data_IF_830930915636
#
_entry.id   IF_830930915636
#
_cell.length_a   1.000
_cell.length_b   1.000
_cell.length_c   1.000
_cell.angle_alpha   90.00
_cell.angle_beta   90.00
_cell.angle_gamma   90.00
#
_symmetry.space_group_name_H-M   'P 1'
#
loop_
_entity.id
_entity.type
_entity.pdbx_description
1 polymer ?
#
# COMPACT_ATOMS: atom_id res chain seq x y z
N UNK A 1 18.54 5.50 -4.05
CA UNK A 1 17.18 4.74 -4.50
C UNK A 1 15.97 5.24 -4.01
N UNK A 2 14.96 5.64 -4.75
CA UNK A 2 14.22 6.22 -4.77
C UNK A 2 13.07 5.87 -3.62
N UNK A 3 12.65 6.56 -2.38
CA UNK A 3 11.92 5.70 -1.32
C UNK A 3 10.78 4.96 -2.33
N UNK A 4 10.10 5.91 -2.91
CA UNK A 4 8.81 5.79 -3.51
C UNK A 4 8.64 5.08 -4.44
N UNK A 5 9.94 4.26 -5.06
CA UNK A 5 10.14 2.62 -5.65
C UNK A 5 10.06 1.63 -5.14
N UNK A 6 10.76 1.75 -3.92
CA UNK A 6 11.17 0.37 -2.41
C UNK A 6 9.62 0.24 -2.17
N UNK A 7 8.83 1.10 -1.59
CA UNK A 7 7.34 1.01 -1.43
C UNK A 7 6.65 1.12 -2.48
N UNK A 8 6.72 1.20 -3.73
CA UNK A 8 5.85 0.42 -4.52
C UNK A 8 6.18 -0.88 -4.55
N UNK A 9 7.25 -1.13 -4.91
CA UNK A 9 8.02 -2.97 -5.07
C UNK A 9 7.13 -3.32 -3.89
N UNK A 10 7.06 -3.20 -2.59
CA UNK A 10 6.76 -3.95 -1.49
C UNK A 10 5.12 -3.71 -1.47
N UNK A 11 5.23 -3.06 -1.90
CA UNK A 11 2.79 -2.98 -2.05
C UNK A 11 2.60 -3.65 -3.02
N UNK A 12 3.37 -3.88 -4.48
CA UNK A 12 3.08 -4.85 -5.43
C UNK A 12 3.17 -6.32 -4.97
N UNK A 13 4.53 -6.42 -4.41
CA UNK A 13 4.88 -7.98 -4.15
C UNK A 13 3.99 -8.48 -2.94
N UNK A 14 3.00 -7.46 -1.91
CA UNK A 14 2.39 -8.36 -1.15
C UNK A 14 0.91 -8.28 -1.52
N UNK A 15 0.62 -7.46 -2.71
CA UNK A 15 -1.25 -7.75 -3.06
C UNK A 15 -0.60 -9.01 -4.19
N UNK A 16 0.61 -9.14 -5.11
CA UNK A 16 1.00 -10.34 -5.61
C UNK A 16 1.11 -11.96 -4.68
N UNK A 17 1.41 -11.49 -3.82
CA UNK A 17 1.48 -12.73 -2.36
C UNK A 17 0.11 -12.97 -2.06
N UNK A 18 -1.04 -12.40 -2.27
CA UNK A 18 -2.42 -12.69 -1.79
C UNK A 18 -2.66 -13.14 -3.16
N UNK A 19 -2.38 -11.99 -4.02
CA UNK A 19 -3.19 -12.77 -5.55
C UNK A 19 -2.89 -14.25 -5.86
N UNK A 20 -1.57 -14.59 -5.75
CA UNK A 20 -1.06 -16.10 -6.13
C UNK A 20 -2.10 -17.33 -5.40
N UNK A 21 -1.98 -17.42 -4.22
CA UNK A 21 -3.36 -18.84 -3.50
C UNK A 21 -4.44 -18.19 -4.08
N UNK A 22 -5.38 -17.07 -4.44
CA UNK A 22 -6.42 -16.69 -4.43
C UNK A 22 -6.72 -17.44 -5.87
N UNK A 23 -6.00 -17.52 -6.72
CA UNK A 23 -6.13 -17.75 -8.31
C UNK A 23 -5.94 -19.59 -8.23
N UNK A 24 -4.76 -19.92 -7.89
CA UNK A 24 -3.85 -21.32 -7.80
C UNK A 24 -4.96 -22.24 -6.63
N UNK A 25 -4.80 -21.63 -5.60
CA UNK A 25 -5.79 -22.06 -4.42
C UNK A 25 -6.95 -21.42 -3.73
N UNK A 26 -7.61 -21.01 -4.42
CA UNK A 26 -9.12 -20.79 -3.55
C UNK A 26 -9.45 -21.15 -2.74
N UNK A 27 -9.40 -22.65 -2.60
CA UNK A 27 -10.07 -23.12 -1.26
C UNK A 27 -9.12 -23.27 -0.18
N UNK A 28 -7.79 -23.79 -0.12
CA UNK A 28 -7.22 -22.82 0.94
C UNK A 28 -7.11 -21.74 1.91
N UNK A 29 -7.30 -20.78 0.75
CA UNK A 29 -7.79 -19.34 1.63
C UNK A 29 -9.09 -19.26 1.83
N UNK A 30 -9.96 -19.61 1.36
CA UNK A 30 -11.52 -19.77 1.97
C UNK A 30 -11.52 -20.69 3.55
N UNK A 31 -10.57 -22.10 3.63
CA UNK A 31 -10.24 -22.57 4.58
C UNK A 31 -9.61 -22.02 5.71
N UNK A 32 -8.70 -21.74 5.21
CA UNK A 32 -7.78 -20.88 6.38
C UNK A 32 -8.81 -19.47 7.16
N UNK A 33 -9.88 -18.94 6.55
CA UNK A 33 -10.31 -17.64 7.28
C UNK A 33 -11.90 -18.22 7.38
N UNK A 34 -12.25 -19.58 7.32
CA UNK A 34 -13.32 -20.68 8.03
C UNK A 34 -12.74 -21.71 9.12
N UNK A 35 -11.64 -21.29 9.52
CA UNK A 35 -10.90 -22.92 10.60
C UNK A 35 -11.87 -23.06 11.31
N UNK A 36 -12.13 -22.22 12.29
CA UNK A 36 -12.62 -21.69 13.35
C UNK A 36 -14.29 -22.22 13.03
N UNK A 37 -14.98 -21.47 12.39
CA UNK A 37 -16.36 -21.70 11.95
C UNK A 37 -16.56 -23.20 11.45
N UNK A 38 -16.04 -24.33 10.92
CA UNK A 38 -15.95 -25.20 10.40
C UNK A 38 -15.85 -26.37 11.25
N UNK A 39 -15.51 -26.01 13.22
CA UNK A 39 -15.77 -26.76 14.05
C UNK A 39 -17.02 -26.73 14.69
N UNK A 40 -17.68 -25.42 13.91
CA UNK A 40 -19.66 -25.50 14.11
C UNK A 40 -20.44 -26.41 13.23
N UNK A 41 -19.99 -27.31 12.41
CA UNK A 41 -20.59 -27.72 11.48
C UNK A 41 -20.26 -28.98 11.32
N UNK A 42 -20.85 -30.59 11.19
CA UNK A 42 -20.10 -31.71 11.47
C UNK A 42 -20.67 -31.93 9.62
N UNK A 43 -19.41 -31.17 8.59
CA UNK A 43 -19.83 -31.58 7.13
C UNK A 43 -18.52 -30.97 6.26
N UNK A 44 -17.96 -31.63 5.25
CA UNK A 44 -16.70 -31.06 4.47
C UNK A 44 -17.44 -29.82 3.78
N UNK A 45 -17.19 -28.73 3.91
CA UNK A 45 -17.19 -27.23 4.10
C UNK A 45 -17.19 -27.05 2.50
N UNK A 46 -17.93 -27.77 2.01
CA UNK A 46 -17.70 -27.46 0.22
C UNK A 46 -18.28 -26.26 -0.14
N UNK A 47 -16.99 -25.60 -0.35
CA UNK A 47 -16.97 -24.08 -0.63
C UNK A 47 -17.84 -24.17 -2.06
N UNK A 48 -18.82 -23.12 -1.96
CA UNK A 48 -19.63 -22.57 -3.03
C UNK A 48 -18.95 -22.42 -4.20
N UNK A 49 -19.16 -22.84 -5.36
CA UNK A 49 -18.86 -22.15 -6.74
C UNK A 49 -19.03 -20.95 -6.90
N UNK A 50 -19.64 -20.24 -6.14
CA UNK A 50 -19.51 -18.55 -6.46
C UNK A 50 -18.42 -18.20 -5.12
N UNK A 51 -18.15 -18.98 -4.42
CA UNK A 51 -16.67 -18.61 -2.93
C UNK A 51 -15.58 -18.37 -3.86
N UNK A 52 -15.31 -19.52 -4.64
CA UNK A 52 -14.47 -19.98 -6.16
C UNK A 52 -14.04 -18.97 -6.75
N UNK A 53 -15.22 -18.69 -7.40
CA UNK A 53 -15.11 -17.55 -8.46
C UNK A 53 -15.05 -16.03 -7.82
N UNK A 54 -15.40 -15.84 -6.97
CA UNK A 54 -14.92 -14.40 -5.88
C UNK A 54 -13.30 -14.61 -5.56
N UNK A 55 -12.72 -15.61 -4.83
CA UNK A 55 -11.74 -15.97 -4.50
C UNK A 55 -10.88 -15.37 -5.88
N UNK A 56 -10.84 -15.93 -6.94
CA UNK A 56 -10.43 -15.78 -8.41
C UNK A 56 -9.97 -14.63 -9.07
N UNK A 57 -11.50 -13.79 -8.94
CA UNK A 57 -11.53 -12.71 -9.30
C UNK A 57 -10.96 -11.77 -8.39
N UNK A 58 -10.72 -11.80 -7.49
CA UNK A 58 -10.02 -10.87 -6.51
C UNK A 58 -8.98 -11.15 -6.51
N UNK A 59 -8.29 -12.64 -7.11
CA UNK A 59 -7.05 -12.65 -7.14
C UNK A 59 -6.33 -11.94 -8.00
N UNK A 60 -7.08 -12.27 -9.53
CA UNK A 60 -7.01 -11.13 -10.54
C UNK A 60 -6.61 -9.81 -10.69
N UNK A 61 -7.76 -9.47 -10.00
CA UNK A 61 -8.02 -7.82 -9.67
C UNK A 61 -6.68 -7.18 -8.98
N UNK A 62 -6.27 -8.06 -7.83
CA UNK A 62 -5.08 -7.76 -7.55
C UNK A 62 -3.82 -7.65 -7.98
N UNK A 63 -3.55 -8.70 -8.91
CA UNK A 63 -2.44 -9.09 -9.58
C UNK A 63 -2.49 -7.79 -10.64
N UNK A 64 -3.81 -7.04 -11.09
CA UNK A 64 -3.73 -6.00 -12.35
C UNK A 64 -3.21 -4.80 -11.68
N UNK A 65 -4.10 -4.61 -10.04
CA UNK A 65 -3.57 -3.72 -9.41
C UNK A 65 -2.58 -3.53 -8.39
N UNK A 66 -1.70 -4.41 -8.46
CA UNK A 66 -0.30 -4.26 -8.62
C UNK A 66 0.88 -4.11 -9.13
N UNK A 67 0.23 -4.45 -10.43
CA UNK A 67 1.04 -4.18 -11.73
C UNK A 67 0.71 -2.58 -12.35
N UNK A 68 -0.07 -2.27 -12.30
CA UNK A 68 -0.69 -1.24 -12.53
C UNK A 68 -0.68 0.18 -11.32
N UNK A 69 -0.37 -0.36 -10.18
CA UNK A 69 0.27 0.38 -9.32
C UNK A 69 1.92 0.96 -9.09
N UNK A 70 2.41 -0.28 -9.58
CA UNK A 70 4.04 -0.51 -9.63
C UNK A 70 4.54 0.64 -10.78
N UNK A 71 3.59 0.13 -12.15
CA UNK A 71 4.52 1.05 -13.49
C UNK A 71 3.97 2.59 -13.15
N UNK A 72 2.80 2.68 -12.82
CA UNK A 72 2.82 4.01 -12.67
C UNK A 72 3.16 4.58 -11.38
N UNK A 73 3.97 3.81 -10.46
CA UNK A 73 4.88 4.68 -9.47
C UNK A 73 6.29 5.43 -9.88
N UNK A 74 6.25 4.71 -11.31
CA UNK A 74 7.97 5.54 -11.50
C UNK A 74 8.67 4.42 -11.24
N UNK A 75 8.72 3.52 -10.85
CA UNK A 75 9.82 2.25 -10.54
C UNK A 75 10.24 1.85 -12.25
N UNK A 76 9.33 1.39 -12.93
CA UNK A 76 10.16 1.53 -14.54
C UNK A 76 9.85 2.85 -15.17
N UNK A 77 11.21 2.50 -15.79
CA UNK A 77 11.47 3.72 -16.82
C UNK A 77 10.83 3.90 -18.29
N UNK A 78 9.32 4.12 -18.01
CA UNK A 78 8.39 4.02 -19.18
C UNK A 78 8.72 4.41 -20.37
N UNK A 79 9.46 5.87 -20.30
CA UNK A 79 9.62 7.56 -21.07
C UNK A 79 11.60 7.45 -21.84
N UNK A 80 11.23 7.71 -22.87
CA UNK A 80 12.49 8.03 -23.75
C UNK A 80 13.63 8.62 -22.37
N UNK A 81 14.94 8.15 -22.55
CA UNK A 81 16.12 9.39 -21.56
C UNK A 81 16.23 10.43 -22.24
N UNK A 82 15.87 10.91 -23.18
CA UNK A 82 15.92 12.47 -23.69
C UNK A 82 14.93 13.22 -23.12
N UNK A 83 13.99 12.71 -22.47
CA UNK A 83 13.00 14.05 -22.21
C UNK A 83 13.09 14.37 -20.47
N UNK A 84 13.43 13.08 -19.52
CA UNK A 84 14.28 12.62 -18.27
C UNK A 84 14.43 14.11 -17.76
N UNK A 85 14.18 15.08 -17.29
CA UNK A 85 14.67 16.23 -16.33
C UNK A 85 15.39 15.21 -15.26
N UNK A 86 16.50 15.45 -14.78
CA UNK A 86 17.07 14.76 -13.36
C UNK A 86 16.02 15.68 -12.44
N UNK A 87 16.13 14.25 -11.79
CA UNK A 87 15.01 14.38 -10.19
C UNK A 87 13.22 14.91 -10.35
N UNK A 88 12.79 14.64 -11.79
CA UNK A 88 11.58 14.75 -12.09
C UNK A 88 11.01 13.49 -11.37
N UNK A 89 9.76 13.87 -10.63
CA UNK A 89 8.86 12.64 -10.22
C UNK A 89 8.27 11.94 -10.97
N UNK A 90 7.91 10.62 -11.59
CA UNK A 90 6.78 9.97 -12.02
C UNK A 90 5.50 10.82 -11.89
N UNK A 91 4.71 10.98 -12.95
CA UNK A 91 3.52 12.00 -13.07
C UNK A 91 2.64 11.09 -12.08
N UNK A 92 2.55 10.30 -12.00
CA UNK A 92 1.06 9.65 -11.42
C UNK A 92 1.88 8.98 -10.07
N UNK A 93 3.14 9.47 -9.66
CA UNK A 93 3.69 8.88 -8.44
C UNK A 93 2.85 9.03 -7.08
N UNK A 94 2.46 10.58 -7.03
CA UNK A 94 1.66 11.05 -5.97
C UNK A 94 -0.07 9.93 -5.70
N UNK A 95 -0.35 9.97 -6.91
CA UNK A 95 -2.00 9.35 -6.98
C UNK A 95 -1.81 7.97 -6.42
N UNK A 96 -0.79 7.42 -7.36
CA UNK A 96 -0.41 5.76 -6.80
C UNK A 96 -0.33 5.90 -5.16
N UNK A 97 0.61 6.58 -4.79
CA UNK A 97 0.76 6.39 -3.20
C UNK A 97 -0.04 6.86 -2.33
N UNK A 98 -1.26 7.95 -2.99
CA UNK A 98 -2.20 8.16 -2.21
C UNK A 98 -3.32 6.88 -2.35
N UNK A 99 -3.57 6.61 -3.40
CA UNK A 99 -4.73 5.34 -3.56
C UNK A 99 -3.88 4.13 -2.59
N UNK A 100 -2.53 3.51 -3.06
CA UNK A 100 -2.00 2.39 -2.14
C UNK A 100 -2.16 2.36 -0.55
N UNK A 101 -1.64 3.71 -0.48
CA UNK A 101 -1.68 4.19 1.35
C UNK A 101 -3.02 3.78 1.87
N UNK A 102 -4.12 4.44 0.88
CA UNK A 102 -5.71 4.60 1.32
C UNK A 102 -5.87 3.09 0.98
N UNK A 103 -5.86 2.27 0.70
CA UNK A 103 -5.80 0.99 0.36
C UNK A 103 -5.36 -0.35 1.80
N UNK A 104 -4.04 0.25 1.52
CA UNK A 104 -3.34 -0.57 3.13
C UNK A 104 -4.00 0.12 4.47
N UNK A 105 -4.49 0.86 3.85
CA UNK A 105 -4.61 1.36 5.45
C UNK A 105 -6.48 0.58 5.68
N UNK A 106 -7.56 0.43 4.66
CA UNK A 106 -8.75 0.17 4.99
C UNK A 106 -8.64 -1.44 4.92
N UNK A 107 -7.77 -2.10 4.41
CA UNK A 107 -7.05 -3.30 4.36
C UNK A 107 -7.13 -3.88 5.96
N UNK A 108 -5.73 -3.00 6.71
CA UNK A 108 -5.27 -3.39 7.76
C UNK A 108 -6.67 -3.10 8.66
N UNK A 109 -7.35 -2.00 9.07
CA UNK A 109 -8.70 -1.72 9.52
C UNK A 109 -9.93 -2.98 9.25
N UNK A 110 -9.98 -3.44 8.04
CA UNK A 110 -11.19 -4.24 7.73
C UNK A 110 -10.37 -5.52 8.79
N UNK A 111 -9.08 -6.34 8.37
CA UNK A 111 -8.58 -6.97 8.84
C UNK A 111 -8.55 -7.48 10.02
N UNK A 112 -8.35 -5.89 10.90
CA UNK A 112 -8.16 -5.77 12.32
C UNK A 112 -9.48 -6.26 12.70
N UNK A 113 -10.37 -5.70 12.39
CA UNK A 113 -12.02 -5.78 12.95
C UNK A 113 -12.55 -7.31 12.61
N UNK A 114 -12.13 -7.76 11.34
CA UNK A 114 -12.66 -9.58 11.41
C UNK A 114 -11.72 -10.02 12.07
N UNK A 115 -10.30 -9.57 12.84
CA UNK A 115 -9.96 -10.50 13.78
C UNK A 115 -9.97 -10.24 15.26
N UNK A 116 -10.65 -8.86 15.27
CA UNK A 116 -11.74 -8.80 16.91
C UNK A 116 -13.02 -8.92 17.23
N UNK A 117 -13.47 -9.25 15.67
CA UNK A 117 -14.65 -9.43 15.89
C UNK A 117 -15.41 -10.60 16.32
N UNK A 118 -14.25 -11.45 16.10
CA UNK A 118 -14.94 -13.40 16.36
C UNK A 118 -14.22 -13.79 17.79
N UNK A 119 -15.82 -13.69 18.59
CA UNK A 119 -15.44 -14.32 19.99
C UNK A 119 -15.02 -15.20 20.32
N UNK A 120 -14.82 -16.53 19.42
CA UNK A 120 -14.62 -18.13 19.42
C UNK A 120 -13.17 -18.48 18.99
N UNK A 121 -12.64 -17.54 18.42
CA UNK A 121 -10.97 -17.78 17.82
C UNK A 121 -10.22 -16.59 17.45
N UNK A 122 -8.85 -16.41 17.61
CA UNK A 122 -8.38 -15.13 16.65
C UNK A 122 -7.84 -15.91 15.49
N UNK A 123 -8.41 -15.70 14.85
CA UNK A 123 -7.39 -16.17 13.12
C UNK A 123 -6.81 -15.44 12.85
N UNK A 124 -5.56 -15.66 12.93
CA UNK A 124 -4.24 -15.77 12.73
C UNK A 124 -3.93 -15.06 10.84
N UNK A 125 -4.98 -15.35 10.33
CA UNK A 125 -4.74 -14.92 9.17
C UNK A 125 -5.23 -13.79 8.80
N UNK A 126 -5.80 -13.58 9.77
CA UNK A 126 -6.63 -11.58 9.60
C UNK A 126 -5.56 -10.75 10.17
N UNK A 127 -5.33 -11.31 11.43
CA UNK A 127 -4.02 -10.78 12.21
C UNK A 127 -2.42 -10.23 11.10
N UNK A 128 -2.16 -11.84 10.29
CA UNK A 128 -1.03 -11.18 10.03
C UNK A 128 -1.38 -10.13 8.55
N UNK A 129 -2.65 -10.31 7.87
CA UNK A 129 -2.97 -9.40 6.66
C UNK A 129 -3.42 -7.81 7.65
N UNK A 130 -3.69 -7.82 8.86
CA UNK A 130 -3.72 -6.15 9.36
C UNK A 130 -2.36 -5.91 9.35
N UNK A 131 -1.49 -6.49 9.97
CA UNK A 131 -0.04 -6.06 10.39
C UNK A 131 0.80 -6.03 9.09
N UNK A 132 0.62 -6.76 8.52
CA UNK A 132 1.63 -6.15 7.05
C UNK A 132 1.02 -4.83 6.45
N UNK A 133 -0.44 -5.31 6.28
CA UNK A 133 -1.02 -3.96 5.32
C UNK A 133 -0.74 -2.61 6.36
N UNK A 134 -1.32 -2.71 7.58
CA UNK A 134 -0.37 -1.34 8.72
C UNK A 134 0.66 -1.06 8.46
N UNK A 135 1.38 -1.75 8.36
CA UNK A 135 2.95 -1.41 8.10
C UNK A 135 3.16 -0.74 6.92
N UNK A 136 2.60 -1.60 5.48
CA UNK A 136 2.72 -0.68 4.42
C UNK A 136 1.96 0.59 4.52
N UNK A 137 0.93 0.78 5.04
CA UNK A 137 0.22 2.06 5.01
C UNK A 137 0.35 2.79 5.97
N UNK A 138 1.27 2.67 6.87
CA UNK A 138 2.27 3.61 7.94
C UNK A 138 3.19 4.15 6.99
N UNK A 139 3.97 3.16 6.16
CA UNK A 139 5.20 3.81 4.94
C UNK A 139 4.28 4.41 3.98
N UNK A 140 3.80 4.48 3.40
CA UNK A 140 3.00 4.84 2.44
C UNK A 140 2.76 6.16 2.73
N UNK A 141 2.57 6.43 4.25
CA UNK A 141 1.66 7.94 4.66
C UNK A 141 3.03 8.49 5.21
N UNK A 142 4.41 8.08 5.89
CA UNK A 142 5.58 8.26 5.73
C UNK A 142 5.97 9.15 4.47
N UNK A 143 6.05 7.91 3.74
CA UNK A 143 6.48 8.54 2.07
C UNK A 143 5.04 9.44 1.53
N UNK A 144 4.15 10.00 2.01
CA UNK A 144 3.44 11.21 1.56
C UNK A 144 3.85 11.88 2.48
N UNK A 145 4.57 12.34 3.45
CA UNK A 145 4.66 13.56 4.20
C UNK A 145 5.97 13.54 4.16
N UNK A 146 7.22 12.57 3.98
CA UNK A 146 8.25 12.88 3.85
C UNK A 146 9.60 12.52 2.80
N UNK A 147 8.18 11.61 1.40
CA UNK A 147 8.96 11.03 0.74
C UNK A 147 9.29 12.16 -0.44
N UNK A 148 8.86 13.11 -0.48
CA UNK A 148 8.97 14.28 -1.21
C UNK A 148 10.79 14.50 -1.41
N UNK A 149 11.55 14.69 -2.88
CA UNK A 149 12.72 14.69 -3.12
C UNK A 149 13.27 15.99 -2.45
N UNK A 150 14.29 15.96 -1.70
CA UNK A 150 14.92 16.62 -0.88
C UNK A 150 15.66 17.94 -2.22
N UNK A 151 15.78 17.68 -3.41
CA UNK A 151 16.84 18.26 -4.47
C UNK A 151 16.47 19.54 -4.98
N UNK A 152 14.64 19.82 -4.44
CA UNK A 152 14.35 21.35 -5.95
C UNK A 152 14.04 22.04 -4.88
N UNK A 153 14.51 22.13 -3.22
CA UNK A 153 13.83 23.60 -2.57
C UNK A 153 14.99 24.25 -1.83
N UNK A 154 15.88 24.45 -2.54
CA UNK A 154 17.15 25.57 -1.81
C UNK A 154 16.41 26.87 -2.36
N UNK A 155 15.73 27.39 -2.69
CA UNK A 155 15.56 28.75 -3.50
C UNK A 155 17.13 29.70 -4.07
N UNK A 156 16.97 29.45 -5.24
CA UNK A 156 18.05 30.14 -6.26
C UNK A 156 18.40 31.78 -5.84
N UNK A 157 17.10 32.03 -5.37
CA UNK A 157 16.85 33.56 -5.13
C UNK A 157 17.77 34.14 -3.84
N UNK A 158 17.02 33.16 -2.72
CA UNK A 158 17.70 33.81 -1.56
C UNK A 158 18.36 32.72 -1.00
N UNK A 159 19.11 31.29 -1.31
CA UNK A 159 20.08 30.36 -0.83
C UNK A 159 19.00 29.48 0.53
N UNK A 160 17.29 29.88 0.83
CA UNK A 160 17.06 29.22 1.79
C UNK A 160 16.79 28.32 2.08
N UNK A 161 16.75 27.13 2.10
CA UNK A 161 16.38 25.89 2.75
C UNK A 161 14.86 25.92 2.43
N UNK A 162 14.40 25.76 1.78
CA UNK A 162 12.28 25.62 1.86
C UNK A 162 12.00 24.14 2.28
N UNK A 163 12.74 23.39 3.24
CA UNK A 163 12.56 21.92 3.62
C UNK A 163 12.22 22.32 4.87
N UNK A 164 12.07 23.54 5.35
CA UNK A 164 11.19 24.00 6.31
C UNK A 164 9.73 23.67 6.02
N UNK A 165 9.46 22.31 6.59
CA UNK A 165 7.78 22.08 6.71
C UNK A 165 6.94 22.35 7.83
N UNK A 166 5.88 23.16 7.43
CA UNK A 166 5.08 23.39 8.88
C UNK A 166 4.18 22.32 9.12
N UNK A 167 4.23 21.00 9.03
CA UNK A 167 3.37 20.36 8.85
C UNK A 167 4.03 18.97 10.65
N UNK A 168 3.25 18.64 10.99
CA UNK A 168 1.72 18.82 11.13
C UNK A 168 1.68 20.11 11.69
N UNK A 169 2.46 21.32 12.33
CA UNK A 169 2.76 22.37 13.22
C UNK A 169 3.68 23.10 12.38
N UNK A 170 2.61 24.43 12.54
CA UNK A 170 3.27 26.00 12.32
C UNK A 170 4.58 25.77 12.33
N UNK A 171 5.78 26.02 11.61
CA UNK A 171 7.49 26.44 11.90
C UNK A 171 7.34 27.82 12.19
N UNK A 172 7.43 28.45 13.34
CA UNK A 172 7.63 29.71 12.91
C UNK A 172 9.18 30.49 12.70
N UNK A 173 9.91 29.56 13.01
CA UNK A 173 11.48 30.01 12.96
C UNK A 173 11.69 30.01 11.45
N UNK A 174 10.88 29.27 10.40
CA UNK A 174 10.89 29.01 9.27
C UNK A 174 10.34 30.22 8.18
N UNK A 175 9.22 30.80 9.25
CA UNK A 175 8.61 31.60 8.23
C UNK A 175 9.25 33.39 8.51
N UNK A 176 9.77 33.44 10.02
CA UNK A 176 11.29 34.29 9.78
C UNK A 176 12.27 34.62 9.22
N UNK A 177 12.83 33.30 8.66
CA UNK A 177 13.52 33.22 7.11
C UNK A 177 13.60 33.37 5.53
N UNK A 178 11.61 33.98 6.11
CA UNK A 178 11.39 34.25 4.90
C UNK A 178 10.85 35.54 4.32
N UNK A 179 11.06 36.70 5.55
CA UNK A 179 10.68 37.48 5.42
C UNK A 179 11.85 38.38 5.43
N UNK A 180 13.69 38.50 5.31
CA UNK A 180 14.67 38.43 5.38
C UNK A 180 15.18 38.71 3.92
#
# INVERSE_FOLDING_TARGET
>A
MDVLAKYSAASTAWKLTQALPLVLWPRAVIGLLNVDTSYAAPGPTSSSGIEVYFARSLGLTLTAFGLVSFILSGALPLGSSTDATPDALAPYSSAVLLLTTLYHGATAFYCWACYSAVDSGHQTGFLIGSVVSAFLGAWGLWCSLFGGKASGHISRRTGADKRTSGFPFKNSEADRRKGR
#
